data_IF_842328233484
#
_entry.id   IF_842328233484
#
_cell.length_a   1.000
_cell.length_b   1.000
_cell.length_c   1.000
_cell.angle_alpha   90.00
_cell.angle_beta   90.00
_cell.angle_gamma   90.00
#
_symmetry.space_group_name_H-M   'P 1'
#
loop_
_entity.id
_entity.type
_entity.pdbx_description
1 polymer ?
#
# COMPACT_ATOMS: atom_id res chain seq x y z
N UNK A 1 42.00 -5.39 34.44
CA UNK A 1 41.99 -4.28 33.71
C UNK A 1 42.04 -4.46 32.32
N UNK A 2 42.76 -5.64 31.40
CA UNK A 2 42.74 -5.74 29.50
C UNK A 2 41.48 -6.87 29.84
N UNK A 3 41.13 -7.49 30.57
CA UNK A 3 40.20 -8.55 30.69
C UNK A 3 38.94 -7.76 30.09
N UNK A 4 38.24 -6.83 31.46
CA UNK A 4 37.54 -6.40 31.29
C UNK A 4 37.30 -5.36 30.18
N UNK A 5 38.29 -4.85 29.54
CA UNK A 5 38.47 -4.02 28.21
C UNK A 5 37.95 -4.70 27.30
N UNK A 6 38.56 -5.80 27.16
CA UNK A 6 37.97 -6.71 26.00
C UNK A 6 36.33 -7.76 26.19
N UNK A 7 36.00 -7.96 27.26
CA UNK A 7 34.65 -8.05 27.53
C UNK A 7 33.84 -6.44 27.34
N UNK A 8 34.26 -5.39 27.50
CA UNK A 8 33.46 -4.14 26.98
C UNK A 8 33.56 -4.37 25.59
N UNK A 9 34.47 -4.19 24.90
CA UNK A 9 34.88 -4.51 23.39
C UNK A 9 33.90 -5.34 22.90
N UNK A 10 33.79 -6.56 23.40
CA UNK A 10 32.38 -7.99 22.51
C UNK A 10 31.37 -7.48 23.07
N UNK A 11 30.54 -6.85 24.23
CA UNK A 11 29.37 -6.11 24.20
C UNK A 11 28.98 -4.93 23.53
N UNK A 12 30.55 -4.61 23.04
CA UNK A 12 29.68 -3.66 22.10
C UNK A 12 29.61 -3.66 20.58
N UNK A 13 30.13 -4.38 20.31
CA UNK A 13 30.41 -5.58 19.19
C UNK A 13 29.10 -6.00 19.00
N UNK A 14 28.85 -6.69 20.39
CA UNK A 14 27.81 -7.45 19.64
C UNK A 14 26.00 -6.48 19.90
N UNK A 15 26.58 -5.43 20.60
CA UNK A 15 25.27 -4.22 20.59
C UNK A 15 25.70 -3.87 18.75
N UNK A 16 26.02 -3.49 18.60
CA UNK A 16 26.65 -3.37 17.10
C UNK A 16 25.79 -4.34 16.23
N UNK A 17 26.22 -5.37 16.10
CA UNK A 17 25.81 -6.41 15.39
C UNK A 17 24.35 -6.59 15.54
N UNK A 18 23.30 -6.88 17.04
CA UNK A 18 22.27 -6.62 17.58
C UNK A 18 21.51 -5.56 16.56
N UNK A 19 22.37 -4.46 16.63
CA UNK A 19 21.78 -3.29 16.17
C UNK A 19 22.35 -3.12 14.61
N UNK A 20 22.94 -4.18 13.93
CA UNK A 20 23.26 -4.06 12.59
C UNK A 20 21.88 -5.17 11.97
N UNK A 21 21.34 -6.34 12.49
CA UNK A 21 20.51 -7.04 12.56
C UNK A 21 18.90 -6.65 12.86
N UNK A 22 19.07 -5.94 13.74
CA UNK A 22 18.00 -4.53 14.02
C UNK A 22 17.69 -3.83 12.41
N UNK A 23 18.92 -3.25 12.45
CA UNK A 23 19.03 -2.85 10.93
C UNK A 23 18.64 -2.78 9.87
N UNK A 24 18.82 -4.23 9.83
CA UNK A 24 18.27 -5.10 8.25
C UNK A 24 17.03 -5.88 8.38
N UNK A 25 16.76 -5.77 9.81
CA UNK A 25 15.02 -6.07 9.99
C UNK A 25 14.44 -4.79 10.06
N UNK A 26 15.37 -4.01 9.87
CA UNK A 26 14.25 -2.36 9.93
C UNK A 26 14.49 -1.67 8.42
N UNK A 27 16.39 -2.22 8.08
CA UNK A 27 16.26 -2.00 6.34
C UNK A 27 15.16 -3.39 5.35
N UNK A 28 14.84 -4.40 6.25
CA UNK A 28 13.90 -5.11 4.81
C UNK A 28 12.58 -5.24 5.14
N UNK A 29 11.96 -3.57 5.44
CA UNK A 29 10.44 -3.51 4.90
C UNK A 29 10.37 -2.22 4.24
N UNK A 30 11.76 -2.35 3.15
CA UNK A 30 11.70 -1.58 1.90
C UNK A 30 10.69 -2.45 0.56
N UNK A 31 10.45 -3.69 0.84
CA UNK A 31 9.69 -4.11 0.09
C UNK A 31 8.02 -3.64 0.76
N UNK A 32 7.59 -3.21 1.87
CA UNK A 32 6.72 -2.37 2.41
C UNK A 32 6.63 -0.69 1.83
N UNK A 33 7.76 -0.75 1.24
CA UNK A 33 7.54 0.79 0.47
C UNK A 33 6.45 1.27 -0.49
N UNK A 34 5.97 -0.02 -1.20
CA UNK A 34 5.09 0.03 -1.91
C UNK A 34 3.94 0.09 -1.68
N UNK A 35 3.64 1.06 -0.43
CA UNK A 35 2.32 1.52 -0.02
C UNK A 35 1.97 2.87 -1.22
N UNK A 36 1.45 2.61 -2.28
CA UNK A 36 0.24 2.75 -2.65
C UNK A 36 0.50 3.27 -4.24
N UNK A 37 -0.68 2.44 -5.06
CA UNK A 37 -1.10 2.74 -6.57
C UNK A 37 -1.50 3.78 -6.75
N UNK A 38 -1.46 5.32 -5.47
CA UNK A 38 -2.38 5.88 -5.61
C UNK A 38 -0.91 7.06 -6.81
N UNK A 39 0.64 6.70 -6.74
CA UNK A 39 1.05 7.31 -7.38
C UNK A 39 1.15 7.42 -8.92
N UNK A 40 0.69 5.78 -8.90
CA UNK A 40 0.69 4.93 -10.51
C UNK A 40 0.25 5.59 -11.37
N UNK A 41 -0.94 6.37 -11.32
CA UNK A 41 -1.69 7.18 -12.12
C UNK A 41 -1.31 8.97 -12.31
N UNK A 42 -0.64 9.30 -11.71
CA UNK A 42 -0.27 10.85 -12.29
C UNK A 42 1.20 10.62 -13.35
N UNK A 43 1.23 11.79 -13.67
CA UNK A 43 2.14 12.56 -14.45
C UNK A 43 3.08 13.74 -13.54
N UNK A 44 3.44 13.39 -12.44
CA UNK A 44 4.55 14.53 -11.91
C UNK A 44 5.72 15.11 -13.06
N UNK A 45 5.77 16.41 -12.81
CA UNK A 45 6.66 16.85 -13.45
C UNK A 45 8.16 16.80 -12.53
N UNK A 46 7.97 16.09 -11.88
CA UNK A 46 9.31 15.81 -10.17
C UNK A 46 9.41 14.16 -10.14
N UNK A 47 10.19 13.70 -11.29
CA UNK A 47 10.92 12.34 -11.03
C UNK A 47 11.36 11.71 -9.72
N UNK A 48 10.56 11.85 -8.55
CA UNK A 48 11.02 10.97 -7.33
C UNK A 48 10.99 9.56 -7.33
N UNK A 49 9.39 9.44 -8.57
CA UNK A 49 9.76 8.25 -8.42
C UNK A 49 10.67 7.37 -9.09
N UNK A 50 11.45 7.59 -9.89
CA UNK A 50 12.54 7.02 -10.62
C UNK A 50 13.88 6.66 -9.45
N UNK A 51 13.78 7.26 -8.15
CA UNK A 51 14.19 6.85 -6.80
C UNK A 51 13.60 5.71 -6.33
N UNK A 52 12.71 5.20 -6.63
CA UNK A 52 12.13 3.88 -6.02
C UNK A 52 11.48 2.58 -7.27
N UNK A 53 10.98 2.89 -8.64
CA UNK A 53 10.51 2.69 -9.32
C UNK A 53 11.70 1.68 -10.59
N UNK A 54 11.93 1.04 -11.16
CA UNK A 54 12.55 0.64 -12.27
C UNK A 54 11.54 1.07 -13.57
N UNK A 55 12.68 1.77 -14.79
CA UNK A 55 11.81 1.98 -15.74
C UNK A 55 10.55 0.84 -16.35
N UNK A 56 10.91 -0.28 -16.12
CA UNK A 56 9.58 -1.09 -16.74
C UNK A 56 8.96 -1.59 -15.78
N UNK A 57 9.15 -0.93 -14.25
CA UNK A 57 7.98 -0.63 -13.43
C UNK A 57 7.30 0.44 -13.74
N UNK A 58 7.90 1.51 -14.46
CA UNK A 58 7.02 2.67 -14.72
C UNK A 58 5.84 2.49 -15.82
N UNK A 59 6.66 1.81 -16.94
CA UNK A 59 6.12 1.52 -18.77
C UNK A 59 4.98 0.59 -17.53
N UNK A 60 4.89 -0.47 -17.32
CA UNK A 60 3.69 -1.73 -16.53
C UNK A 60 2.93 -0.76 -15.74
N UNK A 61 3.13 0.12 -14.80
CA UNK A 61 2.22 1.01 -14.45
C UNK A 61 1.62 1.87 -15.47
N UNK A 62 1.91 2.66 -16.92
CA UNK A 62 1.57 3.47 -17.23
C UNK A 62 0.93 2.75 -18.32
N UNK A 63 0.61 1.14 -18.58
CA UNK A 63 0.04 0.19 -19.14
C UNK A 63 -1.31 -0.18 -18.34
N UNK A 64 -1.03 -0.33 -16.99
CA UNK A 64 -2.17 -0.57 -16.21
C UNK A 64 -3.09 1.02 -15.86
N UNK A 65 -2.74 2.16 -16.31
CA UNK A 65 -3.08 3.24 -16.45
C UNK A 65 -3.97 3.68 -17.21
N UNK A 66 -3.54 3.18 -18.65
CA UNK A 66 -4.31 3.47 -19.80
C UNK A 66 -5.26 2.08 -19.99
N UNK A 67 -5.44 1.14 -19.56
CA UNK A 67 -6.27 -0.18 -19.37
C UNK A 67 -7.30 0.33 -18.48
N UNK A 68 -7.24 0.74 -17.58
CA UNK A 68 -8.20 1.18 -16.39
C UNK A 68 -8.85 2.57 -16.75
N UNK A 69 -8.55 3.25 -16.81
CA UNK A 69 -8.73 4.79 -17.11
C UNK A 69 -8.83 5.51 -18.20
N UNK A 70 -10.00 5.88 -18.57
CA UNK A 70 -10.32 6.84 -19.70
C UNK A 70 -9.03 8.30 -19.54
N UNK A 71 -9.01 8.62 -20.83
CA UNK A 71 -7.85 10.11 -21.19
C UNK A 71 -8.54 11.12 -20.16
N UNK A 72 -9.90 11.48 -19.88
CA UNK A 72 -10.27 12.53 -18.73
C UNK A 72 -9.98 12.08 -17.78
N UNK A 73 -10.03 11.25 -17.38
CA UNK A 73 -9.85 10.56 -15.76
C UNK A 73 -8.42 10.34 -15.71
N UNK A 74 -7.11 9.84 -16.40
CA UNK A 74 -5.90 10.69 -16.42
C UNK A 74 -5.25 11.66 -16.45
N UNK A 75 -6.32 12.60 -17.30
CA UNK A 75 -6.31 13.96 -17.07
C UNK A 75 -6.52 14.60 -15.75
N UNK A 76 -7.29 13.91 -14.88
CA UNK A 76 -8.11 14.83 -13.34
C UNK A 76 -6.74 14.23 -12.80
N UNK A 77 -6.60 12.84 -12.93
CA UNK A 77 -5.51 12.25 -11.85
C UNK A 77 -4.34 13.13 -11.90
N UNK A 78 -3.75 13.25 -13.37
CA UNK A 78 -2.62 14.33 -13.33
C UNK A 78 -2.71 15.61 -13.06
N UNK A 79 -3.84 16.37 -12.70
CA UNK A 79 -4.05 17.65 -12.46
C UNK A 79 -4.05 17.10 -10.61
N UNK A 80 -4.83 16.33 -10.34
CA UNK A 80 -4.49 16.39 -8.90
C UNK A 80 -3.29 15.85 -7.93
N UNK A 81 -2.76 15.16 -8.97
CA UNK A 81 -1.46 14.68 -8.65
C UNK A 81 0.01 15.78 -9.17
N UNK A 82 -0.40 17.21 -10.00
CA UNK A 82 0.84 18.35 -10.37
C UNK A 82 1.46 18.47 -9.14
N UNK A 83 0.94 18.84 -7.92
CA UNK A 83 1.60 19.60 -6.51
C UNK A 83 1.87 18.14 -5.55
N UNK A 84 2.21 16.98 -5.90
CA UNK A 84 2.36 15.55 -5.11
C UNK A 84 3.90 15.44 -5.18
N UNK A 85 4.08 15.76 -3.89
CA UNK A 85 5.51 15.69 -3.34
C UNK A 85 5.76 13.71 -2.91
N UNK A 86 7.67 14.01 -2.54
CA UNK A 86 7.68 12.54 -1.58
C UNK A 86 7.06 12.18 -0.56
N UNK A 87 7.02 13.50 0.16
CA UNK A 87 6.69 13.41 1.31
C UNK A 87 5.37 13.25 1.64
N UNK A 88 4.28 13.87 0.62
CA UNK A 88 2.82 13.87 0.79
C UNK A 88 2.78 12.19 0.35
N UNK A 89 3.61 11.39 -0.26
CA UNK A 89 3.61 9.94 -0.52
C UNK A 89 4.05 9.37 0.71
N UNK A 90 5.22 9.89 1.32
CA UNK A 90 5.35 8.94 2.53
C UNK A 90 4.15 8.94 3.63
N UNK A 91 3.40 10.20 3.53
CA UNK A 91 2.22 10.30 4.52
C UNK A 91 0.95 9.32 4.23
N UNK A 92 0.62 9.20 2.84
CA UNK A 92 -0.16 8.15 2.40
C UNK A 92 0.23 6.37 2.68
N UNK A 93 1.41 6.51 2.69
CA UNK A 93 1.69 5.28 2.54
C UNK A 93 1.76 4.82 3.90
N UNK A 94 2.05 5.29 5.25
CA UNK A 94 1.86 5.62 6.71
C UNK A 94 0.72 5.21 7.33
N UNK A 95 -0.45 5.59 6.08
CA UNK A 95 -2.03 5.62 6.29
C UNK A 95 -2.49 4.22 6.05
N UNK A 96 -2.00 4.16 5.04
CA UNK A 96 -2.35 2.42 4.34
C UNK A 96 -1.76 1.60 4.91
N UNK A 97 -0.29 1.75 5.76
CA UNK A 97 0.33 0.78 6.57
C UNK A 97 -0.52 0.22 7.93
N UNK A 98 -1.39 1.53 8.14
CA UNK A 98 -1.70 1.04 9.47
C UNK A 98 -3.31 0.22 8.77
N UNK A 99 -3.77 0.29 7.94
CA UNK A 99 -4.90 0.32 7.65
C UNK A 99 -4.47 -1.65 7.14
N UNK A 100 -3.63 -1.78 6.62
CA UNK A 100 -3.24 -3.02 5.69
C UNK A 100 -2.40 -3.93 7.48
N UNK A 101 -2.03 -3.18 8.19
CA UNK A 101 -1.59 -3.98 9.49
C UNK A 101 -2.57 -4.84 10.28
N UNK A 102 -4.16 -3.76 9.84
CA UNK A 102 -4.75 -4.23 10.89
C UNK A 102 -5.63 -4.72 10.11
N UNK A 103 -5.92 -5.02 8.71
CA UNK A 103 -6.32 -6.29 7.93
C UNK A 103 -5.62 -7.77 8.28
N UNK A 104 -4.22 -7.63 8.19
CA UNK A 104 -3.28 -8.84 8.98
C UNK A 104 -3.91 -9.42 10.04
N UNK A 105 -3.97 -8.15 11.05
CA UNK A 105 -4.10 -8.41 12.42
C UNK A 105 -5.99 -9.10 12.09
N UNK A 106 -6.51 -8.71 11.81
CA UNK A 106 -8.34 -9.37 11.95
C UNK A 106 -8.19 -10.72 11.24
N UNK A 107 -7.71 -11.10 10.56
CA UNK A 107 -7.10 -11.89 9.33
C UNK A 107 -6.75 -13.39 10.27
N UNK A 108 -5.49 -12.66 10.58
CA UNK A 108 -4.50 -14.01 11.72
C UNK A 108 -5.14 -14.18 13.14
N UNK A 109 -6.42 -13.28 13.59
CA UNK A 109 -6.82 -13.33 14.66
C UNK A 109 -8.47 -14.26 14.73
N UNK A 110 -8.70 -14.69 13.45
CA UNK A 110 -10.04 -15.21 12.54
C UNK A 110 -11.12 -14.41 13.36
N UNK A 111 -10.93 -13.08 13.01
CA UNK A 111 -12.01 -12.18 13.20
C UNK A 111 -13.80 -12.05 12.49
N UNK A 112 -14.67 -12.02 12.53
CA UNK A 112 -15.71 -12.02 11.38
C UNK A 112 -15.62 -10.90 10.29
N UNK A 113 -15.40 -10.89 8.97
CA UNK A 113 -15.93 -9.80 8.59
C UNK A 113 -17.11 -8.94 8.35
N UNK A 114 -17.97 -9.76 9.25
CA UNK A 114 -19.19 -8.26 10.10
C UNK A 114 -18.57 -8.13 11.21
N UNK A 115 -17.63 -8.27 11.98
CA UNK A 115 -17.69 -7.81 13.18
C UNK A 115 -17.42 -6.36 13.41
N UNK A 116 -17.44 -5.54 14.31
CA UNK A 116 -17.59 -3.85 14.59
C UNK A 116 -16.03 -3.60 14.09
N UNK A 117 -14.84 -4.17 14.19
CA UNK A 117 -13.64 -4.02 14.12
C UNK A 117 -13.54 -4.02 12.48
N UNK A 118 -14.15 -5.12 11.80
CA UNK A 118 -13.71 -5.65 10.39
C UNK A 118 -14.70 -4.53 9.82
N UNK A 119 -15.77 -3.89 10.06
CA UNK A 119 -16.57 -2.74 9.70
C UNK A 119 -15.58 -1.53 9.68
N UNK A 120 -14.87 -1.27 11.09
CA UNK A 120 -14.05 -0.42 11.01
C UNK A 120 -13.05 -0.18 10.47
N UNK A 121 -12.26 -1.07 10.29
CA UNK A 121 -11.41 -1.20 8.84
C UNK A 121 -11.39 -1.12 7.50
N UNK A 122 -12.87 -1.73 7.09
CA UNK A 122 -13.58 -1.14 5.67
C UNK A 122 -14.00 0.42 5.61
N UNK A 123 -14.31 0.94 7.20
CA UNK A 123 -14.58 2.50 6.57
C UNK A 123 -13.20 3.48 6.30
N UNK A 124 -12.14 2.97 7.23
CA UNK A 124 -10.90 3.62 7.07
C UNK A 124 -10.81 3.21 5.81
N UNK A 125 -10.12 2.25 5.18
CA UNK A 125 -10.13 1.83 3.96
C UNK A 125 -10.73 2.44 2.66
N UNK A 126 -12.69 2.53 2.64
CA UNK A 126 -12.63 3.24 1.82
C UNK A 126 -12.64 5.26 1.80
N UNK A 127 -12.51 5.72 3.03
CA UNK A 127 -12.26 6.56 3.47
C UNK A 127 -10.62 7.00 2.47
N UNK A 128 -9.63 6.19 2.59
CA UNK A 128 -8.37 6.45 1.97
C UNK A 128 -8.41 6.50 0.32
N UNK A 129 -9.77 5.87 -0.07
CA UNK A 129 -9.87 5.18 -1.52
C UNK A 129 -10.70 6.52 -1.94
N UNK A 130 -11.35 7.42 -1.00
CA UNK A 130 -12.38 8.24 -1.38
C UNK A 130 -11.62 9.43 -1.43
N UNK A 131 -10.45 9.83 -1.00
CA UNK A 131 -9.47 10.85 -0.61
C UNK A 131 -8.72 11.16 -1.85
N UNK A 132 -8.19 10.02 -2.35
CA UNK A 132 -7.45 9.73 -3.67
C UNK A 132 -8.34 9.60 -4.79
N UNK A 133 -9.87 9.38 -4.48
CA UNK A 133 -10.43 9.73 -6.47
C UNK A 133 -11.49 10.99 -5.89
N UNK A 134 -11.01 11.58 -4.91
CA UNK A 134 -11.90 13.12 -4.87
C UNK A 134 -13.97 12.44 -4.67
N UNK A 135 -13.96 11.53 -4.39
CA UNK A 135 -14.99 10.96 -4.36
C UNK A 135 -16.03 10.22 -6.45
N UNK A 136 -15.29 10.50 -7.19
CA UNK A 136 -15.15 10.27 -8.61
C UNK A 136 -15.33 8.83 -8.97
N UNK A 137 -16.51 8.52 -8.91
CA UNK A 137 -16.67 6.92 -9.13
C UNK A 137 -16.58 6.17 -10.62
N UNK A 138 -16.51 6.68 -11.53
CA UNK A 138 -15.81 6.23 -12.45
C UNK A 138 -14.33 6.16 -12.00
N UNK A 139 -13.12 6.75 -11.66
CA UNK A 139 -12.14 6.44 -10.68
C UNK A 139 -12.14 5.27 -10.02
N UNK A 140 -12.84 5.87 -8.92
CA UNK A 140 -13.41 4.22 -8.04
C UNK A 140 -13.64 3.10 -8.53
N UNK A 141 -13.98 3.07 -10.03
CA UNK A 141 -14.58 1.86 -10.29
C UNK A 141 -13.46 1.32 -11.29
N UNK A 142 -12.67 2.14 -11.77
CA UNK A 142 -11.20 1.82 -12.56
C UNK A 142 -10.00 1.27 -11.28
N UNK A 143 -10.35 2.01 -10.32
CA UNK A 143 -9.23 1.18 -9.19
C UNK A 143 -10.13 -0.13 -9.07
N UNK A 144 -11.08 -0.06 -8.77
CA UNK A 144 -11.39 -1.25 -7.97
C UNK A 144 -10.92 -2.48 -9.10
N UNK A 145 -11.53 -2.33 -10.23
CA UNK A 145 -11.31 -3.03 -11.56
C UNK A 145 -9.73 -3.73 -11.93
N UNK A 146 -8.70 -2.64 -11.59
CA UNK A 146 -7.16 -2.65 -11.52
C UNK A 146 -6.96 -3.30 -10.63
N UNK A 147 -7.12 -3.29 -9.45
CA UNK A 147 -6.77 -4.47 -8.02
C UNK A 147 -7.01 -5.41 -8.22
N UNK A 148 -8.41 -5.84 -8.85
CA UNK A 148 -8.96 -7.45 -9.08
C UNK A 148 -8.17 -7.85 -10.18
N UNK A 149 -7.99 -7.29 -10.78
CA UNK A 149 -7.44 -8.06 -12.09
C UNK A 149 -5.20 -8.20 -11.82
N UNK A 150 -5.30 -7.02 -10.81
CA UNK A 150 -3.61 -7.37 -10.01
C UNK A 150 -3.41 -8.62 -9.00
N UNK A 151 -4.60 -8.46 -8.09
CA UNK A 151 -4.91 -9.69 -7.28
C UNK A 151 -4.71 -11.12 -7.97
N UNK A 152 -5.04 -10.93 -9.38
CA UNK A 152 -5.40 -12.56 -10.30
C UNK A 152 -3.88 -12.70 -11.33
N UNK A 153 -3.37 -11.75 -11.00
CA UNK A 153 -2.26 -11.29 -12.05
C UNK A 153 -0.77 -11.99 -11.90
N UNK A 154 -0.14 -12.83 -12.38
CA UNK A 154 0.89 -13.53 -11.68
C UNK A 154 2.09 -12.51 -11.55
N UNK A 155 2.83 -12.72 -10.71
CA UNK A 155 3.31 -11.46 -9.27
C UNK A 155 4.90 -10.85 -10.70
N UNK A 156 5.27 -11.49 -11.63
CA UNK A 156 6.38 -11.57 -12.73
C UNK A 156 5.25 -10.13 -13.76
N UNK A 157 3.82 -10.05 -13.84
CA UNK A 157 2.97 -9.64 -14.56
C UNK A 157 2.34 -8.44 -14.03
N UNK A 158 3.04 -7.63 -12.62
CA UNK A 158 2.48 -6.37 -12.02
C UNK A 158 3.28 -6.27 -11.61
N UNK A 159 3.97 -4.62 -11.26
CA UNK A 159 4.68 -3.29 -11.38
C UNK A 159 5.25 -4.15 -10.14
N UNK A 160 4.36 -4.42 -8.68
CA UNK A 160 4.58 -4.29 -7.55
C UNK A 160 3.82 -5.86 -7.13
N UNK A 161 3.88 -6.39 -6.17
CA UNK A 161 3.62 -7.49 -5.24
C UNK A 161 2.35 -6.46 -4.72
N UNK A 162 0.96 -7.41 -4.42
CA UNK A 162 -0.19 -6.53 -2.97
C UNK A 162 0.40 -6.84 -1.99
N UNK A 163 0.08 -5.60 -0.54
CA UNK A 163 0.80 -5.88 0.44
C UNK A 163 0.51 -6.67 1.36
N UNK A 164 -0.69 -7.77 0.45
CA UNK A 164 -1.62 -8.42 1.28
C UNK A 164 -2.07 -9.91 0.39
N UNK A 165 -2.22 -10.78 1.06
CA UNK A 165 -2.34 -12.77 0.52
C UNK A 165 -3.51 -12.50 0.41
N UNK A 166 -3.81 -13.73 -0.70
CA UNK A 166 -5.18 -13.95 -1.46
C UNK A 166 -6.43 -14.56 0.10
N UNK A 167 -6.05 -14.73 1.63
CA UNK A 167 -6.45 -14.70 2.58
C UNK A 167 -7.25 -13.58 2.89
N UNK A 168 -6.33 -12.90 2.99
CA UNK A 168 -6.49 -11.48 3.32
C UNK A 168 -7.44 -10.69 2.70
N UNK A 169 -6.87 -10.66 1.22
CA UNK A 169 -8.06 -9.98 0.49
C UNK A 169 -9.13 -10.42 0.31
N UNK A 170 -9.48 -11.58 0.34
CA UNK A 170 -10.73 -12.86 0.66
C UNK A 170 -11.56 -12.16 1.80
N UNK A 171 -10.99 -11.68 2.85
CA UNK A 171 -11.51 -11.21 4.01
C UNK A 171 -12.11 -9.87 3.77
N UNK A 172 -11.34 -9.18 3.38
CA UNK A 172 -11.54 -7.66 3.08
C UNK A 172 -12.66 -7.49 1.75
N UNK A 173 -12.66 -8.34 1.10
CA UNK A 173 -13.90 -8.58 -0.16
C UNK A 173 -14.97 -8.60 0.73
N UNK A 174 -14.93 -9.60 1.51
CA UNK A 174 -15.91 -10.12 1.89
C UNK A 174 -17.06 -8.92 3.24
N UNK A 175 -15.92 -8.27 4.06
CA UNK A 175 -16.41 -7.14 4.89
C UNK A 175 -16.65 -6.52 4.51
N UNK A 176 -16.30 -5.74 2.54
CA UNK A 176 -16.81 -4.47 2.07
C UNK A 176 -17.95 -5.38 1.44
N UNK A 177 -18.50 -6.07 1.17
CA UNK A 177 -19.87 -6.40 0.84
C UNK A 177 -20.91 -6.57 1.56
N UNK A 178 -20.53 -6.52 3.34
CA UNK A 178 -21.03 -6.72 3.99
C UNK A 178 -21.20 -4.99 4.36
N UNK A 179 -20.63 -4.72 4.47
CA UNK A 179 -20.44 -3.07 4.55
C UNK A 179 -21.63 -1.94 3.83
N UNK A 180 -21.01 -2.75 2.33
CA UNK A 180 -21.64 -2.20 1.23
C UNK A 180 -23.64 -2.34 1.18
N UNK A 181 -23.47 -3.93 1.61
CA UNK A 181 -25.53 -3.88 2.48
C UNK A 181 -25.77 -2.98 3.19
N UNK A 182 -25.05 -3.38 4.44
CA UNK A 182 -25.79 -2.31 5.47
C UNK A 182 -25.88 -0.83 5.10
N UNK A 183 -25.29 -0.41 4.08
CA UNK A 183 -24.85 1.38 4.04
C UNK A 183 -26.07 1.42 2.60
N UNK A 184 -26.54 0.50 1.78
CA UNK A 184 -27.03 0.80 0.69
C UNK A 184 -28.94 0.53 1.27
N UNK A 185 -29.27 -0.01 2.25
CA UNK A 185 -30.64 -0.38 2.85
C UNK A 185 -30.82 0.74 3.95
N UNK A 186 -30.34 1.96 3.76
CA UNK A 186 -30.86 3.46 4.29
C UNK A 186 -30.87 4.55 3.22
#
# INVERSE_FOLDING_TARGET
>A
MMQEKRNQLDSIIQAIDETAVLLQTNKQDWESIVRVIQVIQMQPTNDWRKKYFTEEQLNQMEHLSKKYYSEEQREKLAEWGKDWTEEDQLVANQQWGKAIAELKLLVSTAQDPASPEAQALVQKWQNLVHQFTHGDTGIQQGLRNMYKDVSQAPTEQVPYPLPYNQEEETFLQKAIKIYQQNHSEK
#
